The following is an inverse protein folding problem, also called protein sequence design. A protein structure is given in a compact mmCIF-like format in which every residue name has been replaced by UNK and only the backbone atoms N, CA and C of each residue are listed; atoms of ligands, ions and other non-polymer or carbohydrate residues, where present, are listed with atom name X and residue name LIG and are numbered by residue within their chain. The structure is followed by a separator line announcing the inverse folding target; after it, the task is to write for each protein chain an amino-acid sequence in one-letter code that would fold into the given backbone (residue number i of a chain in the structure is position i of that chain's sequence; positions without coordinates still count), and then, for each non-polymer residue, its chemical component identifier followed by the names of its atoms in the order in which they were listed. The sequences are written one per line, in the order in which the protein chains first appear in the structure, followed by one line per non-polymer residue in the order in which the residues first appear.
data_IF_821209476680
#
_entry.id   IF_821209476680
#
_cell.length_a   1.000
_cell.length_b   1.000
_cell.length_c   1.000
_cell.angle_alpha   90.00
_cell.angle_beta   90.00
_cell.angle_gamma   90.00
#
_symmetry.space_group_name_H-M   'P 1'
#
loop_
_entity.id
_entity.type
_entity.pdbx_description
1 polymer ?
#
# COMPACT_ATOMS: atom_id res chain seq x y z
N UNK A 1 -15.34 33.00 6.45
CA UNK A 1 -15.44 33.65 5.55
C UNK A 1 -16.42 32.76 4.74
N UNK A 2 -18.00 33.09 4.98
CA UNK A 2 -19.03 32.09 4.26
C UNK A 2 -18.90 32.35 2.63
N UNK A 3 -18.61 32.30 1.70
CA UNK A 3 -18.37 32.16 0.04
C UNK A 3 -20.31 31.32 -0.12
N UNK A 4 -20.69 32.41 -0.90
CA UNK A 4 -22.03 32.14 -1.58
C UNK A 4 -21.97 30.96 -2.49
N UNK A 5 -22.80 30.16 -2.66
CA UNK A 5 -22.69 28.84 -3.34
C UNK A 5 -22.39 28.68 -4.56
N UNK A 6 -22.93 29.83 -5.31
CA UNK A 6 -22.33 29.94 -6.97
C UNK A 6 -20.18 29.99 -6.80
N UNK A 7 -19.96 30.92 -5.67
CA UNK A 7 -18.42 31.05 -5.62
C UNK A 7 -17.54 29.77 -4.97
N UNK A 8 -18.65 28.86 -4.29
CA UNK A 8 -18.17 27.68 -3.62
C UNK A 8 -18.36 26.35 -4.81
N UNK A 9 -18.88 26.51 -5.53
CA UNK A 9 -18.88 25.58 -6.95
C UNK A 9 -17.57 25.75 -8.21
N UNK A 10 -17.35 27.13 -8.40
CA UNK A 10 -16.26 27.66 -8.76
C UNK A 10 -15.06 27.12 -8.17
N UNK A 11 -15.21 27.31 -7.07
CA UNK A 11 -13.61 27.34 -6.61
C UNK A 11 -13.34 25.91 -6.47
N UNK A 12 -14.48 24.84 -6.25
CA UNK A 12 -14.43 22.95 -6.65
C UNK A 12 -13.86 22.78 -7.25
N UNK A 13 -14.36 23.63 -8.53
CA UNK A 13 -13.76 23.31 -10.25
C UNK A 13 -12.32 23.65 -10.41
N UNK A 14 -11.98 24.94 -9.43
CA UNK A 14 -10.67 24.90 -9.67
C UNK A 14 -9.61 24.77 -8.87
N UNK A 15 -10.24 24.13 -7.87
CA UNK A 15 -9.74 22.95 -6.86
C UNK A 15 -9.16 21.66 -8.10
N UNK A 16 -10.03 21.34 -8.34
CA UNK A 16 -10.02 20.06 -9.11
C UNK A 16 -9.10 20.16 -10.59
N UNK A 17 -9.11 21.68 -11.49
CA UNK A 17 -8.31 21.42 -12.28
C UNK A 17 -6.59 21.81 -11.48
N UNK A 18 -6.43 22.64 -10.63
CA UNK A 18 -5.21 22.82 -10.30
C UNK A 18 -4.50 21.28 -9.28
N UNK A 19 -5.50 20.41 -8.97
CA UNK A 19 -4.64 19.25 -8.70
C UNK A 19 -4.42 18.48 -9.50
N UNK A 20 -5.07 18.26 -10.68
CA UNK A 20 -4.68 17.83 -12.04
C UNK A 20 -3.43 18.37 -12.20
N UNK A 21 -3.53 19.90 -12.12
CA UNK A 21 -1.76 20.49 -12.49
C UNK A 21 -0.40 19.81 -11.48
N UNK A 22 -0.86 19.93 -10.56
CA UNK A 22 -0.14 19.28 -9.34
C UNK A 22 0.24 17.40 -9.84
N UNK A 23 -0.41 16.91 -10.84
CA UNK A 23 -0.07 15.85 -11.18
C UNK A 23 -1.23 14.62 -10.31
N UNK A 24 -1.80 14.81 -9.78
CA UNK A 24 -3.00 14.20 -9.41
C UNK A 24 -4.21 13.69 -10.78
N UNK A 25 -4.03 12.18 -10.74
CA UNK A 25 -5.05 11.46 -11.68
C UNK A 25 -6.34 12.09 -11.55
N UNK A 26 -7.06 12.31 -10.26
CA UNK A 26 -8.77 12.48 -10.18
C UNK A 26 -8.51 13.75 -8.80
N UNK A 27 -9.47 14.41 -8.72
CA UNK A 27 -10.10 15.16 -7.16
C UNK A 27 -11.36 14.94 -7.21
N UNK A 28 -11.92 14.94 -5.70
CA UNK A 28 -13.19 14.84 -6.08
C UNK A 28 -13.29 15.21 -4.49
N UNK A 29 -14.85 15.36 -4.18
CA UNK A 29 -15.03 16.15 -3.10
C UNK A 29 -16.17 15.04 -1.78
N UNK A 30 -15.78 14.91 -1.12
CA UNK A 30 -16.80 13.87 -0.14
C UNK A 30 -17.42 14.62 1.23
N UNK A 31 -18.41 14.46 1.53
CA UNK A 31 -19.10 14.95 2.65
C UNK A 31 -17.80 13.93 4.01
N UNK A 32 -18.00 14.17 5.26
CA UNK A 32 -17.33 13.71 6.36
C UNK A 32 -18.31 12.80 6.95
N UNK A 33 -19.37 12.20 6.85
CA UNK A 33 -20.11 11.28 7.66
C UNK A 33 -19.84 9.92 6.86
N UNK A 34 -18.96 9.20 7.92
CA UNK A 34 -18.58 7.68 7.56
C UNK A 34 -19.25 6.82 8.53
N UNK A 35 -20.32 7.42 8.85
CA UNK A 35 -21.03 6.16 10.55
C UNK A 35 -21.36 5.04 9.89
N UNK A 36 -21.70 4.49 8.56
CA UNK A 36 -22.15 3.44 8.06
C UNK A 36 -20.33 2.81 8.21
N UNK A 37 -19.11 2.80 7.95
CA UNK A 37 -17.70 2.42 8.39
C UNK A 37 -17.92 1.58 9.53
N UNK A 38 -18.58 2.44 10.62
CA UNK A 38 -17.58 2.30 12.07
C UNK A 38 -17.95 0.62 12.79
N UNK A 39 -19.23 0.29 12.40
CA UNK A 39 -19.60 -1.07 12.06
C UNK A 39 -18.90 -2.21 11.86
N UNK A 40 -17.77 -1.91 10.79
CA UNK A 40 -17.06 -2.68 10.07
C UNK A 40 -16.09 -2.84 10.35
N UNK A 41 -15.00 -1.39 11.01
CA UNK A 41 -14.10 -1.34 11.39
C UNK A 41 -14.27 -1.80 13.50
N UNK A 42 -15.05 -1.77 13.94
CA UNK A 42 -15.68 -2.17 15.15
C UNK A 42 -15.66 -3.53 15.33
N UNK A 43 -16.01 -4.66 14.17
CA UNK A 43 -15.61 -6.26 13.81
C UNK A 43 -14.51 -6.46 13.69
N UNK A 44 -13.66 -5.76 12.57
CA UNK A 44 -12.38 -6.05 12.23
C UNK A 44 -11.33 -6.15 13.31
N UNK A 45 -11.85 -5.30 14.33
CA UNK A 45 -10.91 -4.79 15.35
C UNK A 45 -11.13 -5.86 16.35
N UNK A 46 -12.62 -6.18 16.65
CA UNK A 46 -12.37 -7.25 17.95
C UNK A 46 -12.74 -8.82 17.24
N UNK A 47 -11.98 -9.24 16.26
CA UNK A 47 -11.78 -9.99 15.28
C UNK A 47 -10.17 -10.33 15.43
N UNK A 48 -9.37 -9.31 16.11
CA UNK A 48 -8.22 -9.31 15.99
C UNK A 48 -7.48 -8.90 14.67
N UNK A 49 -7.80 -8.59 13.63
CA UNK A 49 -7.56 -8.72 12.30
C UNK A 49 -6.69 -7.52 11.88
N UNK A 50 -6.05 -6.74 12.91
CA UNK A 50 -5.27 -6.03 12.85
C UNK A 50 -3.84 -6.07 13.32
N UNK A 51 -4.06 -7.49 14.08
CA UNK A 51 -2.25 -7.68 14.14
C UNK A 51 -1.72 -6.99 15.23
N UNK A 52 -0.49 -6.85 14.52
CA UNK A 52 0.58 -5.80 15.83
C UNK A 52 0.35 -4.24 15.37
N UNK A 53 -0.71 -4.05 14.22
CA UNK A 53 -0.94 -2.11 13.49
C UNK A 53 -1.60 -1.31 15.14
N UNK A 54 -1.30 -1.55 16.30
CA UNK A 54 -1.77 -0.99 17.61
C UNK A 54 -2.36 0.14 17.32
N UNK A 55 -1.80 0.62 16.26
CA UNK A 55 -2.25 2.79 15.80
C UNK A 55 -3.94 1.90 15.28
N UNK A 56 -4.21 1.27 14.94
CA UNK A 56 -5.46 0.90 14.02
C UNK A 56 -6.55 0.74 15.45
N UNK A 57 -5.80 0.21 16.82
CA UNK A 57 -7.10 0.05 18.23
C UNK A 57 -6.91 1.59 19.12
N UNK A 58 -5.30 2.53 18.89
CA UNK A 58 -5.28 3.19 19.92
C UNK A 58 -5.90 4.53 19.93
N UNK A 59 -7.00 4.98 18.71
CA UNK A 59 -7.57 6.32 18.14
C UNK A 59 -9.41 5.79 18.25
N UNK A 60 -9.63 4.22 18.33
CA UNK A 60 -11.20 4.20 18.76
C UNK A 60 -11.96 4.77 17.17
N UNK A 61 -12.63 5.19 17.23
CA UNK A 61 -13.70 5.83 16.00
C UNK A 61 -13.16 7.06 14.81
N UNK A 62 -11.91 7.40 15.68
CA UNK A 62 -11.36 9.27 14.87
C UNK A 62 -11.10 8.76 13.25
N UNK A 63 -11.16 7.77 13.13
CA UNK A 63 -10.90 7.33 11.16
C UNK A 63 -12.08 7.58 10.66
N UNK A 64 -13.42 6.95 11.70
CA UNK A 64 -14.71 7.07 10.55
C UNK A 64 -14.87 8.79 11.48
N UNK A 65 -14.03 9.52 11.70
CA UNK A 65 -14.75 10.54 12.23
C UNK A 65 -13.80 12.14 12.01
N UNK A 66 -14.19 12.65 10.83
CA UNK A 66 -12.66 13.69 10.50
C UNK A 66 -13.40 15.15 11.26
N UNK A 67 -13.84 14.96 12.07
CA UNK A 67 -14.16 16.31 13.08
C UNK A 67 -13.68 16.04 14.49
N UNK A 68 -13.25 14.46 14.81
CA UNK A 68 -12.52 14.20 15.85
C UNK A 68 -10.92 14.44 16.21
N UNK A 69 -10.81 14.21 14.54
CA UNK A 69 -9.88 14.28 14.75
C UNK A 69 -8.83 15.71 14.20
N UNK A 70 -9.94 16.14 13.18
CA UNK A 70 -9.03 18.18 13.30
C UNK A 70 -10.47 18.37 13.18
N UNK A 71 -10.96 19.34 14.47
CA UNK A 71 -12.18 19.97 14.68
C UNK A 71 -12.22 21.19 13.71
N UNK A 72 -13.48 21.71 13.77
CA UNK A 72 -14.40 22.50 11.96
C UNK A 72 -13.60 21.99 10.87
N UNK A 73 -13.27 20.69 10.78
CA UNK A 73 -13.95 19.68 9.17
C UNK A 73 -15.35 19.70 8.61
N UNK A 74 -15.50 20.13 7.47
CA UNK A 74 -16.91 20.06 6.60
C UNK A 74 -16.77 18.99 5.75
N UNK A 75 -15.81 19.28 5.02
CA UNK A 75 -15.68 18.58 3.40
C UNK A 75 -14.24 18.16 3.61
N UNK A 76 -13.98 16.82 3.10
CA UNK A 76 -12.64 16.29 2.49
C UNK A 76 -12.18 16.33 0.65
N UNK A 77 -11.26 16.80 0.34
CA UNK A 77 -10.87 17.21 -0.88
C UNK A 77 -10.05 15.36 -0.80
N UNK A 78 -10.67 14.41 -1.55
CA UNK A 78 -10.10 12.86 -1.84
C UNK A 78 -9.33 13.00 -3.22
N UNK A 79 -8.11 12.91 -3.11
CA UNK A 79 -7.28 12.94 -4.30
C UNK A 79 -6.67 11.17 -4.57
N UNK A 80 -6.66 11.09 -5.92
CA UNK A 80 -6.30 9.87 -6.68
C UNK A 80 -4.50 9.92 -7.30
N UNK A 81 -3.63 9.59 -7.09
CA UNK A 81 -2.09 9.38 -8.07
C UNK A 81 -1.86 8.17 -8.24
N UNK A 82 -1.99 7.91 -9.70
CA UNK A 82 -1.57 6.75 -9.87
C UNK A 82 0.11 6.56 -10.21
N UNK A 83 0.60 5.10 -9.46
CA UNK A 83 1.98 4.75 -9.84
C UNK A 83 2.21 3.96 -10.38
N UNK A 84 1.48 3.33 -11.79
CA UNK A 84 2.31 2.43 -12.79
C UNK A 84 3.66 3.05 -13.44
N UNK A 85 4.69 2.49 -13.53
CA UNK A 85 5.95 3.20 -14.04
C UNK A 85 5.72 2.79 -15.23
N UNK A 86 4.70 2.21 -16.05
CA UNK A 86 4.37 2.05 -17.39
C UNK A 86 3.02 1.14 -17.90
N UNK A 87 2.34 1.62 -18.91
CA UNK A 87 1.00 0.79 -18.80
C UNK A 87 1.04 -0.26 -19.80
N UNK A 88 1.73 -0.74 -20.96
CA UNK A 88 2.02 -1.80 -21.23
C UNK A 88 2.88 -2.88 -21.08
N UNK A 89 1.89 -4.26 -20.94
CA UNK A 89 2.28 -5.50 -20.69
C UNK A 89 3.03 -5.89 -18.83
N UNK A 90 2.72 -4.70 -18.42
CA UNK A 90 3.39 -4.43 -17.00
C UNK A 90 2.59 -6.01 -16.20
N UNK A 91 1.31 -6.07 -16.58
CA UNK A 91 0.70 -7.25 -15.66
C UNK A 91 2.04 -8.42 -16.01
N UNK A 92 2.00 -8.57 -17.42
CA UNK A 92 2.68 -10.14 -17.97
C UNK A 92 3.97 -9.77 -17.22
N UNK A 93 4.60 -9.18 -16.79
CA UNK A 93 5.91 -8.97 -16.71
C UNK A 93 6.35 -9.75 -14.96
N UNK A 94 5.06 -8.59 -14.53
CA UNK A 94 4.75 -8.88 -13.16
C UNK A 94 4.46 -10.81 -12.87
N UNK A 95 3.58 -11.29 -13.46
CA UNK A 95 3.32 -13.05 -13.57
C UNK A 95 4.23 -13.44 -14.34
N UNK A 96 5.65 -13.17 -15.13
CA UNK A 96 6.54 -13.53 -15.14
C UNK A 96 7.56 -14.16 -14.91
N UNK A 97 7.57 -13.38 -12.99
CA UNK A 97 8.71 -13.64 -12.11
C UNK A 97 8.85 -15.40 -12.01
N UNK A 98 10.24 -15.38 -11.51
CA UNK A 98 11.22 -16.38 -11.41
C UNK A 98 10.64 -16.48 -9.69
N UNK A 99 11.16 -17.93 -9.28
CA UNK A 99 11.78 -18.74 -7.99
C UNK A 99 13.02 -17.78 -8.03
N UNK A 100 13.73 -17.28 -8.29
CA UNK A 100 14.76 -16.34 -8.11
C UNK A 100 14.72 -14.78 -7.83
N UNK A 101 13.34 -14.28 -8.57
CA UNK A 101 13.35 -12.64 -8.50
C UNK A 101 13.20 -12.65 -7.53
N UNK A 102 13.06 -11.11 -6.96
CA UNK A 102 13.07 -10.19 -6.00
C UNK A 102 11.70 -9.82 -6.25
N UNK A 103 10.73 -10.07 -5.51
CA UNK A 103 9.75 -9.66 -5.87
C UNK A 103 9.07 -8.43 -4.63
N UNK A 104 9.36 -7.05 -5.44
CA UNK A 104 8.87 -5.67 -4.11
C UNK A 104 7.28 -5.26 -5.11
N UNK A 105 6.79 -5.17 -4.29
CA UNK A 105 5.02 -4.50 -4.37
C UNK A 105 5.56 -3.06 -5.48
N UNK A 106 4.45 -3.24 -7.04
CA UNK A 106 4.96 -2.29 -7.33
C UNK A 106 4.70 -0.94 -7.35
N UNK A 107 4.19 -0.49 -5.98
CA UNK A 107 3.80 0.57 -5.31
C UNK A 107 5.38 1.44 -4.59
N UNK A 108 5.82 0.70 -4.26
CA UNK A 108 7.18 0.96 -3.13
C UNK A 108 8.25 0.94 -4.08
N UNK A 109 8.51 1.03 -5.65
CA UNK A 109 10.02 0.25 -6.61
C UNK A 109 10.17 1.85 -6.39
N UNK A 110 9.55 3.06 -6.49
CA UNK A 110 10.02 4.52 -6.21
C UNK A 110 10.20 5.21 -5.58
N UNK A 111 9.62 6.29 -5.04
CA UNK A 111 10.05 7.23 -3.77
C UNK A 111 8.80 6.91 -2.87
N UNK A 112 9.07 7.56 -1.58
CA UNK A 112 8.25 7.43 -0.63
C UNK A 112 6.60 8.13 -0.94
N UNK A 113 5.76 7.65 -1.30
CA UNK A 113 4.35 8.17 -1.75
C UNK A 113 3.59 9.27 -0.69
N UNK A 114 4.40 8.90 0.67
CA UNK A 114 3.69 9.34 1.87
C UNK A 114 4.03 11.07 1.62
N UNK A 115 5.33 11.26 1.17
CA UNK A 115 6.27 12.75 1.03
C UNK A 115 5.53 13.31 -0.13
N UNK A 116 5.49 12.56 -1.38
CA UNK A 116 5.13 13.54 -3.23
C UNK A 116 3.53 13.80 -2.77
N UNK A 117 2.84 12.85 -2.02
CA UNK A 117 1.31 13.46 -2.19
C UNK A 117 1.14 14.24 -1.31
N UNK A 118 1.68 14.34 -0.20
CA UNK A 118 1.60 15.53 1.22
C UNK A 118 2.09 16.75 0.46
N UNK A 119 3.30 16.93 0.00
CA UNK A 119 3.91 17.95 -0.55
C UNK A 119 2.53 18.44 -2.03
N UNK A 120 2.04 17.99 -2.74
CA UNK A 120 1.43 18.27 -3.47
C UNK A 120 -0.12 18.71 -2.84
N UNK A 121 -0.94 17.88 -2.15
CA UNK A 121 -1.60 18.02 -1.14
C UNK A 121 -1.66 19.43 -0.86
N UNK A 122 -0.42 20.09 -0.25
CA UNK A 122 -0.17 20.95 1.03
C UNK A 122 -0.12 22.11 -0.08
N UNK A 123 0.60 22.05 -1.59
CA UNK A 123 0.78 22.83 -3.02
C UNK A 123 -0.69 23.10 -3.03
N UNK A 124 -2.10 22.17 -2.77
CA UNK A 124 -2.71 22.47 -3.56
C UNK A 124 -3.90 23.53 -2.68
N UNK A 125 -3.42 22.98 -0.85
CA UNK A 125 -3.77 23.84 -0.19
C UNK A 125 -3.65 25.64 -0.26
N UNK A 126 -2.09 25.67 -0.61
CA UNK A 126 -1.21 27.10 -0.53
C UNK A 126 -2.43 27.64 -1.66
N UNK A 127 -2.80 26.86 -2.52
CA UNK A 127 -3.35 27.52 -4.13
C UNK A 127 -4.94 28.26 -3.56
N UNK A 128 -5.53 26.95 -2.76
CA UNK A 128 -6.73 27.76 -2.32
C UNK A 128 -6.67 28.95 -1.30
N UNK A 129 -5.62 28.77 -0.54
CA UNK A 129 -5.38 30.30 0.54
C UNK A 129 -5.08 31.08 -0.42
N UNK A 130 -4.00 31.03 -1.69
CA UNK A 130 -4.08 32.33 -2.48
C UNK A 130 -5.59 32.54 -2.69
N UNK A 131 -6.49 32.17 -3.01
CA UNK A 131 -7.61 32.13 -3.46
C UNK A 131 -8.76 32.67 -2.47
N UNK A 132 -9.05 32.54 -1.92
CA UNK A 132 -9.86 32.80 -1.13
C UNK A 132 -9.60 33.39 0.66
N UNK A 133 -8.39 33.44 0.83
CA UNK A 133 -7.49 34.25 1.98
C UNK A 133 -7.78 32.43 2.75
N UNK A 134 -6.92 33.02 4.41
CA UNK A 134 -6.75 31.67 5.34
C UNK A 134 -8.02 31.09 5.35
N UNK A 135 -8.16 29.57 5.63
CA UNK A 135 -9.03 28.72 5.84
C UNK A 135 -8.62 26.98 6.70
N UNK A 136 -8.85 26.48 7.00
CA UNK A 136 -8.90 25.51 7.91
C UNK A 136 -8.45 24.10 7.47
N UNK A 137 -7.22 23.69 7.06
CA UNK A 137 -6.96 22.30 6.62
C UNK A 137 -6.04 21.73 7.40
N UNK A 138 -6.02 20.50 6.85
CA UNK A 138 -4.82 19.02 7.06
C UNK A 138 -4.69 18.14 5.88
N UNK A 139 -3.70 18.07 5.67
CA UNK A 139 -2.95 16.58 4.60
C UNK A 139 -3.06 15.74 5.04
N UNK A 140 -3.33 14.74 4.46
CA UNK A 140 -3.24 13.22 5.04
C UNK A 140 -3.02 12.15 3.44
N UNK A 141 -2.10 11.44 4.15
CA UNK A 141 -1.65 10.40 3.50
C UNK A 141 -1.04 8.68 4.34
N UNK A 142 -2.04 8.20 4.23
CA UNK A 142 -1.69 6.17 5.16
C UNK A 142 -1.39 6.54 6.49
N UNK A 143 -0.62 7.47 6.65
CA UNK A 143 0.16 7.50 8.20
C UNK A 143 -0.56 8.36 9.60
N UNK A 144 -2.38 8.46 9.03
CA UNK A 144 -2.76 9.23 9.94
C UNK A 144 -3.99 8.15 10.08
N UNK A 145 -4.67 8.55 11.10
CA UNK A 145 -6.02 7.60 11.01
C UNK A 145 -7.20 8.28 10.74
N UNK A 146 -7.55 8.47 9.33
CA UNK A 146 -7.97 8.36 8.39
C UNK A 146 -8.61 7.20 7.22
N UNK A 147 -10.24 7.65 7.26
CA UNK A 147 -10.83 6.09 6.28
C UNK A 147 -10.45 6.39 4.58
N UNK A 148 -9.40 6.87 4.07
CA UNK A 148 -9.22 7.09 2.99
C UNK A 148 -10.12 6.65 1.86
N UNK A 149 -10.22 5.09 2.02
CA UNK A 149 -10.70 4.60 0.65
C UNK A 149 -12.32 4.98 1.42
N UNK A 150 -12.84 4.44 2.22
CA UNK A 150 -14.58 5.02 2.18
C UNK A 150 -14.31 6.32 2.19
N UNK A 151 -13.43 7.33 2.69
CA UNK A 151 -14.10 8.73 1.68
C UNK A 151 -13.72 9.17 0.14
N UNK A 152 -12.97 8.54 -0.04
CA UNK A 152 -12.75 8.23 -1.38
C UNK A 152 -13.69 7.74 -2.44
N UNK A 153 -14.09 6.37 -1.53
CA UNK A 153 -15.58 5.95 -2.58
C UNK A 153 -17.05 6.51 -2.67
N UNK A 154 -17.21 7.23 -1.24
CA UNK A 154 -18.00 8.48 -1.10
C UNK A 154 -17.74 9.41 -2.15
N UNK A 155 -16.52 10.07 -2.00
CA UNK A 155 -16.27 10.98 -3.37
C UNK A 155 -16.50 10.30 -4.49
N UNK A 156 -16.89 9.11 -4.56
CA UNK A 156 -17.01 8.99 -6.23
C UNK A 156 -15.74 8.69 -6.98
N UNK A 157 -14.21 8.67 -6.38
CA UNK A 157 -13.27 7.98 -7.02
C UNK A 157 -13.50 6.84 -7.54
N UNK A 158 -13.93 5.93 -6.39
CA UNK A 158 -14.29 4.74 -7.35
C UNK A 158 -15.35 3.89 -6.44
N UNK A 159 -15.25 2.47 -6.27
CA UNK A 159 -15.92 1.44 -5.24
C UNK A 159 -14.74 0.82 -4.22
N UNK A 160 -14.88 0.55 -3.36
CA UNK A 160 -14.66 -0.41 -2.33
C UNK A 160 -14.42 -1.87 -3.24
N UNK A 161 -13.43 -2.46 -3.47
CA UNK A 161 -13.31 -3.97 -4.19
C UNK A 161 -13.42 -4.98 -3.04
N UNK A 162 -13.97 -6.18 -3.59
CA UNK A 162 -13.66 -7.45 -2.20
C UNK A 162 -12.52 -7.74 -1.75
N UNK A 163 -11.08 -7.39 -2.30
CA UNK A 163 -9.86 -6.65 -1.65
C UNK A 163 -9.63 -6.34 -0.64
N UNK A 164 -10.74 -5.13 -0.67
CA UNK A 164 -10.70 -3.99 0.26
C UNK A 164 -9.82 -2.65 -0.25
N UNK A 165 -9.42 -2.89 -1.24
CA UNK A 165 -8.70 -1.26 -2.00
C UNK A 165 -9.77 -0.69 -2.46
N UNK A 166 -9.57 0.44 -2.90
CA UNK A 166 -10.52 1.51 -4.03
C UNK A 166 -10.55 0.93 -5.22
N UNK A 167 -11.25 0.69 -6.18
CA UNK A 167 -11.10 0.39 -7.55
C UNK A 167 -11.74 1.57 -8.18
N UNK A 168 -11.12 1.85 -9.27
CA UNK A 168 -11.91 3.10 -9.77
C UNK A 168 -11.92 2.93 -11.51
N UNK A 169 -12.96 2.86 -12.22
CA UNK A 169 -13.27 2.10 -13.51
C UNK A 169 -12.65 2.53 -14.42
N UNK A 170 -12.01 3.73 -14.53
CA UNK A 170 -10.87 3.89 -15.87
C UNK A 170 -9.43 4.01 -15.43
N UNK A 171 -9.11 3.34 -14.06
CA UNK A 171 -7.38 3.26 -13.55
C UNK A 171 -7.10 2.12 -12.88
N UNK A 172 -8.65 1.28 -12.38
CA UNK A 172 -8.05 0.04 -11.83
C UNK A 172 -7.94 0.47 -9.95
N UNK A 173 -6.97 0.08 -9.53
CA UNK A 173 -6.59 0.03 -7.95
C UNK A 173 -4.89 0.10 -8.16
N UNK A 174 -4.28 0.40 -9.27
CA UNK A 174 -2.97 0.78 -8.85
C UNK A 174 -2.41 2.65 -9.07
N UNK A 175 -3.08 3.19 -8.07
CA UNK A 175 -3.00 4.52 -7.07
C UNK A 175 -2.88 4.78 -6.27
N UNK A 176 -2.49 5.59 -5.93
CA UNK A 176 -2.12 6.31 -4.33
C UNK A 176 -3.54 7.15 -4.09
N UNK A 177 -4.17 7.04 -2.14
CA UNK A 177 -4.86 8.23 -1.70
C UNK A 177 -4.29 9.27 -1.46
N UNK A 178 -4.81 10.31 -1.06
CA UNK A 178 -4.28 10.99 -0.26
C UNK A 178 -5.70 12.28 0.30
N UNK A 179 -6.05 12.82 1.20
CA UNK A 179 -7.02 13.58 2.17
C UNK A 179 -6.59 14.74 2.21
N UNK A 180 -7.39 16.05 1.65
CA UNK A 180 -6.89 16.99 2.21
C UNK A 180 -8.54 17.58 3.32
N UNK A 181 -8.21 17.41 4.55
CA UNK A 181 -9.71 17.53 5.16
C UNK A 181 -9.57 19.48 5.63
N UNK A 182 -11.06 19.96 4.94
CA UNK A 182 -11.07 21.38 4.91
C UNK A 182 -12.43 21.91 5.84
N UNK A 183 -12.25 23.14 6.38
CA UNK A 183 -13.10 23.45 6.97
C UNK A 183 -14.29 24.24 6.07
N UNK A 184 -14.23 24.44 4.81
CA UNK A 184 -14.71 25.43 3.74
C UNK A 184 -16.13 24.12 3.29
N UNK A 185 -17.37 24.90 3.22
CA UNK A 185 -18.77 23.53 2.77
C UNK A 185 -18.48 23.55 1.36
N UNK A 186 -17.74 23.18 0.94
CA UNK A 186 -17.67 22.79 -1.00
C UNK A 186 -18.90 21.63 -1.29
N UNK A 187 -19.61 21.76 -2.19
CA UNK A 187 -20.04 21.21 -2.76
C UNK A 187 -19.83 19.53 -3.25
N UNK A 188 -20.20 18.72 -2.38
CA UNK A 188 -20.03 17.34 -2.65
C UNK A 188 -19.82 16.52 -4.00
N UNK A 189 -19.18 15.60 -4.37
CA UNK A 189 -19.31 14.71 -5.63
C UNK A 189 -20.25 13.48 -5.05
N UNK A 190 -20.93 13.18 -6.65
CA UNK A 190 -21.77 12.02 -5.91
C UNK A 190 -20.80 10.71 -6.06
N UNK A 191 -21.37 9.28 -4.94
CA UNK A 191 -20.44 8.44 -5.09
C UNK A 191 -21.32 7.50 -6.40
N UNK A 192 -20.02 6.56 -7.01
CA UNK A 192 -20.48 5.17 -7.55
C UNK A 192 -21.08 4.40 -7.52
N UNK A 193 -21.51 3.94 -8.30
CA UNK A 193 -21.87 1.85 -8.09
C UNK A 193 -20.67 1.12 -7.86
N UNK A 194 -21.09 0.11 -7.51
CA UNK A 194 -20.02 -0.75 -6.90
C UNK A 194 -20.39 -1.91 -8.35
N UNK A 195 -18.80 -2.70 -8.71
CA UNK A 195 -18.70 -3.67 -10.17
C UNK A 195 -17.91 -4.57 -9.83
N UNK A 196 -17.91 -5.11 -8.55
CA UNK A 196 -17.60 -6.72 -8.28
C UNK A 196 -18.41 -7.56 -8.77
N UNK A 197 -19.38 -7.78 -8.51
CA UNK A 197 -20.84 -8.26 -9.31
C UNK A 197 -20.43 -9.77 -8.17
N UNK A 198 -20.68 -10.76 -8.94
CA UNK A 198 -19.98 -12.21 -8.72
C UNK A 198 -18.50 -12.34 -8.84
N UNK A 199 -17.74 -11.48 -9.16
CA UNK A 199 -16.12 -11.75 -9.48
C UNK A 199 -15.66 -12.37 -7.64
N UNK A 200 -14.65 -13.20 -7.60
CA UNK A 200 -14.43 -13.86 -6.74
C UNK A 200 -12.29 -13.94 -7.08
N UNK A 201 -12.13 -13.00 -7.85
CA UNK A 201 -10.76 -13.30 -8.21
C UNK A 201 -9.96 -13.32 -7.65
N UNK A 202 -9.70 -12.08 -6.97
CA UNK A 202 -8.76 -11.83 -5.26
C UNK A 202 -8.91 -12.41 -4.58
N UNK A 203 -10.03 -13.00 -4.15
CA UNK A 203 -10.07 -13.93 -3.16
C UNK A 203 -9.48 -15.41 -3.13
N UNK A 204 -9.64 -15.76 -4.43
CA UNK A 204 -9.00 -17.12 -5.20
C UNK A 204 -7.52 -17.06 -5.30
N UNK A 205 -6.88 -16.20 -5.57
CA UNK A 205 -5.78 -15.66 -5.68
C UNK A 205 -4.68 -15.41 -4.98
N UNK A 206 -5.50 -15.25 -3.21
CA UNK A 206 -5.00 -14.97 -2.54
C UNK A 206 -3.90 -15.69 -1.87
N UNK A 207 -2.80 -15.82 -1.81
CA UNK A 207 -1.85 -16.96 -1.63
C UNK A 207 -1.95 -17.49 -0.08
N UNK A 208 -2.43 -16.78 0.83
CA UNK A 208 -2.70 -17.22 2.21
C UNK A 208 -4.16 -17.41 2.79
N UNK A 209 -4.67 -16.89 1.92
CA UNK A 209 -6.80 -16.84 2.09
C UNK A 209 -6.71 -16.07 3.39
N UNK A 210 -5.85 -14.53 3.29
CA UNK A 210 -6.10 -13.70 3.57
C UNK A 210 -7.31 -12.60 3.93
N UNK A 211 -7.78 -12.72 2.78
CA UNK A 211 -9.69 -12.22 2.38
C UNK A 211 -10.62 -13.32 2.44
N UNK A 212 -10.88 -12.97 3.87
CA UNK A 212 -11.58 -14.26 4.47
C UNK A 212 -13.32 -14.16 4.10
N UNK A 213 -13.88 -12.92 3.95
CA UNK A 213 -14.59 -12.63 3.04
C UNK A 213 -14.44 -11.68 2.17
N UNK A 214 -15.79 -10.73 1.08
CA UNK A 214 -15.79 -9.93 0.45
C UNK A 214 -15.44 -9.06 1.76
N UNK A 215 -14.74 -7.53 0.88
CA UNK A 215 -14.92 -6.50 1.93
C UNK A 215 -13.80 -6.88 3.20
N UNK A 216 -13.46 -7.95 3.56
CA UNK A 216 -13.06 -8.60 4.96
C UNK A 216 -11.24 -9.13 4.75
N UNK A 217 -10.84 -8.32 5.07
CA UNK A 217 -8.93 -8.81 5.29
C UNK A 217 -8.54 -9.11 6.48
N UNK A 218 -8.21 -10.37 7.09
CA UNK A 218 -7.14 -11.14 8.33
C UNK A 218 -6.19 -10.50 8.16
N UNK A 219 -5.60 -9.16 8.70
CA UNK A 219 -3.94 -8.67 7.88
C UNK A 219 -2.77 -9.71 8.18
N UNK A 220 -3.04 -10.51 9.35
CA UNK A 220 -2.04 -11.46 10.27
C UNK A 220 -1.75 -12.12 9.09
N UNK A 221 -2.65 -12.66 8.13
CA UNK A 221 -2.32 -13.70 6.91
C UNK A 221 -1.98 -12.85 6.06
N UNK A 222 -2.26 -11.37 5.25
CA UNK A 222 -1.76 -10.71 3.94
C UNK A 222 -0.17 -10.83 4.52
N UNK A 223 0.59 -11.29 3.30
CA UNK A 223 1.48 -10.86 2.94
C UNK A 223 1.97 -9.34 2.95
N UNK A 224 1.31 -8.79 2.64
CA UNK A 224 1.99 -7.63 2.76
C UNK A 224 1.90 -7.16 3.71
N UNK A 225 0.79 -7.43 5.11
CA UNK A 225 1.24 -7.04 6.64
C UNK A 225 2.31 -8.08 7.10
N UNK A 226 3.18 -9.26 6.33
CA UNK A 226 3.73 -10.03 6.91
C UNK A 226 5.10 -9.58 6.49
N UNK A 227 5.24 -8.79 5.45
CA UNK A 227 6.76 -8.24 4.97
C UNK A 227 6.65 -6.91 5.39
N UNK A 228 5.53 -6.14 5.86
CA UNK A 228 5.81 -4.76 5.66
C UNK A 228 5.87 -4.34 7.18
N UNK A 229 4.30 -5.05 8.09
CA UNK A 229 3.95 -4.26 9.47
C UNK A 229 4.36 -5.00 10.55
N UNK A 230 4.84 -6.54 9.92
CA UNK A 230 5.39 -7.79 11.35
C UNK A 230 6.62 -7.25 11.26
N UNK A 231 6.77 -7.31 12.65
CA UNK A 231 8.33 -6.70 13.32
C UNK A 231 8.82 -8.02 13.40
N UNK A 232 8.49 -9.12 14.14
CA UNK A 232 8.92 -10.49 14.66
C UNK A 232 8.68 -11.49 13.64
N UNK A 233 8.66 -12.84 14.10
CA UNK A 233 8.96 -14.08 13.19
C UNK A 233 7.95 -14.24 12.20
N UNK A 234 7.93 -14.27 10.96
CA UNK A 234 6.91 -14.94 10.23
C UNK A 234 6.72 -16.21 10.56
N UNK A 235 5.00 -16.31 10.77
CA UNK A 235 4.78 -17.68 10.96
C UNK A 235 5.33 -18.86 10.40
N UNK A 236 5.72 -20.28 10.68
CA UNK A 236 6.10 -20.90 9.96
C UNK A 236 5.23 -22.12 8.60
N UNK A 237 3.88 -22.30 8.90
CA UNK A 237 2.82 -21.75 8.26
C UNK A 237 2.73 -21.05 7.42
N UNK A 238 2.72 -19.81 7.20
CA UNK A 238 2.93 -19.10 6.63
C UNK A 238 4.12 -18.77 4.94
N UNK A 239 5.57 -19.32 5.77
CA UNK A 239 6.57 -18.80 5.34
C UNK A 239 6.06 -19.54 3.63
N UNK A 240 5.94 -20.54 3.32
CA UNK A 240 5.51 -21.12 1.93
C UNK A 240 4.62 -20.81 1.24
N UNK A 241 4.00 -19.96 1.86
CA UNK A 241 2.92 -19.11 1.02
C UNK A 241 2.88 -17.84 0.27
N UNK A 242 3.93 -17.60 0.97
CA UNK A 242 4.72 -15.98 0.22
C UNK A 242 5.39 -16.17 -0.90
N UNK A 243 5.89 -17.18 -1.31
CA UNK A 243 6.27 -17.89 -2.63
C UNK A 243 7.94 -16.19 -2.34
N UNK A 244 8.09 -15.38 -3.71
CA UNK A 244 9.31 -14.70 -3.53
C UNK A 244 9.13 -13.22 -3.10
N UNK A 245 7.74 -12.80 -1.81
CA UNK A 245 7.87 -11.22 -2.18
C UNK A 245 8.29 -11.29 -1.04
N UNK A 246 8.91 -9.61 -1.27
CA UNK A 246 10.26 -9.38 -0.43
C UNK A 246 9.85 -8.19 0.47
N UNK A 247 8.55 -7.61 -0.04
CA UNK A 247 8.20 -6.06 0.29
C UNK A 247 6.60 -6.15 -0.22
N UNK A 248 5.56 -6.31 0.79
CA UNK A 248 4.22 -5.92 -0.19
C UNK A 248 3.86 -7.05 -0.89
N UNK A 249 2.13 -7.09 -0.92
CA UNK A 249 1.60 -8.03 -2.24
C UNK A 249 0.60 -7.54 -2.89
N UNK A 250 1.06 -7.75 -4.46
CA UNK A 250 0.11 -7.59 -5.42
C UNK A 250 -1.06 -8.32 -6.52
N UNK A 251 -1.10 -9.57 -5.90
CA UNK A 251 -1.60 -10.59 -6.25
C UNK A 251 -3.11 -10.41 -6.20
N UNK A 252 -3.67 -9.97 -5.33
CA UNK A 252 -4.88 -9.83 -5.07
C UNK A 252 -5.78 -8.31 -6.15
N UNK A 253 -4.41 -7.76 -6.58
CA UNK A 253 -4.74 -6.82 -7.41
C UNK A 253 -4.68 -7.21 -9.00
N UNK A 254 -3.29 -8.00 -9.29
CA UNK A 254 -3.19 -8.58 -9.90
C UNK A 254 -4.21 -9.05 -11.36
N UNK A 255 -4.68 -10.29 -9.97
CA UNK A 255 -5.67 -10.96 -10.47
C UNK A 255 -7.44 -10.34 -10.51
N UNK A 256 -7.16 -8.63 -10.22
CA UNK A 256 -8.70 -7.85 -10.31
C UNK A 256 -8.82 -7.75 -12.11
N UNK A 257 -9.85 -7.99 -12.28
CA UNK A 257 -10.17 -7.95 -13.25
C UNK A 257 -10.01 -6.28 -14.39
N UNK A 258 -9.98 -5.57 -13.28
CA UNK A 258 -10.21 -3.85 -13.52
C UNK A 258 -8.82 -3.44 -13.69
N UNK A 259 -7.82 -4.01 -12.99
CA UNK A 259 -6.27 -3.36 -13.59
C UNK A 259 -5.72 -4.27 -14.88
N UNK A 260 -6.90 -4.04 -15.73
CA UNK A 260 -6.37 -4.08 -16.93
C UNK A 260 -6.50 -2.60 -17.97
N UNK A 261 -7.47 -1.83 -16.71
CA UNK A 261 -6.84 -0.31 -17.24
C UNK A 261 -6.60 0.45 -15.86
N UNK A 262 -5.80 -0.29 -15.38
CA UNK A 262 -4.75 0.37 -14.52
C UNK A 262 -3.54 1.78 -15.33
N UNK A 263 -3.16 2.92 -14.38
CA UNK A 263 -2.75 4.13 -15.39
C UNK A 263 -1.36 4.45 -15.15
N UNK A 264 -0.92 4.64 -16.22
CA UNK A 264 1.39 5.17 -15.65
C UNK A 264 0.56 6.24 -14.74
N UNK A 265 1.82 6.25 -13.83
CA UNK A 265 1.87 7.61 -13.20
C UNK A 265 2.43 8.72 -14.21
N UNK A 266 2.40 9.91 -13.96
CA UNK A 266 2.44 11.13 -14.68
C UNK A 266 3.78 11.86 -14.08
N UNK A 267 4.17 11.52 -13.01
CA UNK A 267 5.04 12.35 -12.15
C UNK A 267 6.37 10.96 -12.17
N UNK A 268 7.65 11.77 -12.15
CA UNK A 268 8.86 10.54 -12.22
C UNK A 268 9.43 10.62 -10.71
N UNK A 269 8.22 10.67 -9.66
CA UNK A 269 9.16 10.28 -8.50
C UNK A 269 8.33 9.15 -8.22
N UNK A 270 7.58 7.97 -8.86
CA UNK A 270 7.14 6.48 -8.80
C UNK A 270 8.25 5.56 -9.99
N UNK A 271 8.95 6.71 -10.79
CA UNK A 271 10.24 5.63 -11.24
C UNK A 271 10.72 4.67 -10.48
N UNK A 272 10.68 3.58 -11.36
CA UNK A 272 11.79 2.32 -10.62
C UNK A 272 13.01 2.82 -10.46
N UNK A 273 13.40 2.64 -9.44
CA UNK A 273 14.67 2.90 -8.46
C UNK A 273 15.15 1.77 -8.14
N UNK A 274 16.69 1.75 -8.41
CA UNK A 274 17.74 0.41 -7.61
C UNK A 274 17.38 -0.27 -8.90
N UNK A 275 16.85 -0.71 -9.69
CA UNK A 275 16.50 -2.24 -10.43
C UNK A 275 15.71 -3.36 -9.71
N UNK A 276 14.58 -2.42 -8.48
CA UNK A 276 13.67 -3.19 -8.08
C UNK A 276 12.59 -3.71 -8.90
N UNK A 277 12.48 -3.76 -10.15
CA UNK A 277 11.62 -4.59 -10.91
C UNK A 277 12.55 -5.51 -11.88
N UNK A 278 13.53 -5.74 -11.41
CA UNK A 278 14.35 -6.89 -11.62
C UNK A 278 15.06 -7.39 -11.09
N UNK A 279 15.18 -7.26 -9.53
CA UNK A 279 16.05 -7.65 -8.81
C UNK A 279 15.71 -9.10 -8.50
N UNK A 280 16.94 -9.87 -8.59
CA UNK A 280 17.64 -10.95 -7.85
C UNK A 280 17.37 -11.24 -6.60
N UNK A 281 16.76 -12.33 -5.84
CA UNK A 281 17.10 -12.14 -4.57
C UNK A 281 18.45 -12.46 -3.34
N UNK A 282 19.26 -13.19 -3.87
CA UNK A 282 20.22 -13.45 -4.24
C UNK A 282 21.04 -11.86 -3.84
N UNK A 283 21.32 -11.09 -4.66
CA UNK A 283 21.88 -10.09 -4.64
C UNK A 283 21.03 -8.84 -3.71
N UNK A 284 19.94 -8.85 -3.82
CA UNK A 284 19.46 -8.26 -2.49
C UNK A 284 19.90 -8.39 -0.80
N UNK A 285 19.87 -9.78 -0.67
CA UNK A 285 19.76 -10.57 0.51
C UNK A 285 21.48 -10.16 0.56
N UNK A 286 22.78 -10.19 0.01
CA UNK A 286 23.98 -10.22 0.01
C UNK A 286 24.06 -8.12 0.47
N UNK A 287 23.23 -7.59 0.25
CA UNK A 287 23.61 -6.23 0.72
C UNK A 287 23.34 -6.11 2.07
N UNK A 288 24.81 -5.59 2.70
CA UNK A 288 25.19 -4.70 4.13
C UNK A 288 24.22 -3.85 4.63
N UNK A 289 24.24 -3.37 5.39
CA UNK A 289 22.99 -2.64 5.87
C UNK A 289 23.18 -1.34 5.73
N UNK A 290 24.40 -1.09 5.74
CA UNK A 290 25.01 0.10 5.35
C UNK A 290 24.51 0.32 3.65
N UNK A 291 24.43 -0.78 2.81
CA UNK A 291 24.00 -0.77 1.52
C UNK A 291 22.35 -0.47 1.08
N UNK A 292 21.37 -1.32 2.41
CA UNK A 292 20.18 -1.24 2.61
C UNK A 292 19.60 0.14 2.26
N UNK A 293 20.67 0.79 3.43
CA UNK A 293 20.25 2.29 4.12
C UNK A 293 20.35 2.93 2.86
N UNK A 294 21.03 2.94 2.37
CA UNK A 294 22.14 3.88 0.88
C UNK A 294 20.70 4.08 -0.15
N UNK A 295 20.56 2.68 -0.57
CA UNK A 295 19.64 2.50 -1.43
C UNK A 295 18.36 2.31 -1.58
N UNK A 296 18.00 2.38 0.20
CA UNK A 296 16.45 2.41 0.35
C UNK A 296 16.20 4.16 0.89
N UNK A 297 17.17 5.08 0.36
CA UNK A 297 16.70 6.21 0.67
C UNK A 297 15.85 7.10 -0.05
N UNK A 298 14.64 7.54 0.55
CA UNK A 298 13.81 8.37 0.20
C UNK A 298 12.19 6.96 -0.19
N UNK A 299 12.86 5.94 0.15
CA UNK A 299 11.94 4.69 -0.43
C UNK A 299 11.24 4.37 0.55
N UNK A 300 9.66 3.90 0.50
CA UNK A 300 8.65 3.29 1.73
C UNK A 300 9.23 2.16 2.54
N UNK A 301 9.87 1.07 2.17
CA UNK A 301 11.12 0.21 2.21
C UNK A 301 11.84 0.63 3.19
N UNK A 302 12.50 1.28 3.49
CA UNK A 302 13.42 1.86 4.56
C UNK A 302 12.53 1.64 5.89
N UNK A 303 11.44 1.83 5.89
CA UNK A 303 11.38 1.60 7.51
C UNK A 303 10.77 0.31 7.70
N UNK A 304 11.05 -0.33 7.23
CA UNK A 304 11.19 -2.13 7.96
C UNK A 304 12.79 -2.40 8.46
N UNK A 305 13.39 -1.36 8.31
CA UNK A 305 14.80 -1.96 8.81
C UNK A 305 15.57 -3.27 7.96
N UNK A 306 17.27 -3.59 8.00
CA UNK A 306 17.41 -4.09 7.33
C UNK A 306 17.22 -5.88 8.05
N UNK A 307 17.00 -6.11 9.15
CA UNK A 307 16.49 -7.47 9.77
C UNK A 307 15.23 -7.81 9.14
N UNK A 308 14.20 -7.07 8.76
CA UNK A 308 13.19 -7.70 8.35
C UNK A 308 13.23 -7.52 6.89
N UNK A 309 14.33 -6.89 6.26
CA UNK A 309 14.73 -6.90 4.73
C UNK A 309 15.32 -8.52 4.75
N UNK A 310 16.26 -8.98 5.21
CA UNK A 310 16.59 -10.31 5.45
C UNK A 310 16.11 -11.06 6.11
N UNK A 311 14.90 -10.91 6.91
CA UNK A 311 13.89 -12.18 7.04
C UNK A 311 13.17 -12.54 5.88
N UNK A 312 12.54 -11.32 5.17
CA UNK A 312 11.44 -11.26 3.85
C UNK A 312 12.33 -12.27 2.57
N UNK A 313 13.60 -11.95 2.26
CA UNK A 313 14.82 -12.60 1.40
C UNK A 313 15.07 -13.89 2.06
N UNK A 314 14.91 -13.88 3.43
CA UNK A 314 15.40 -15.78 3.90
C UNK A 314 14.31 -16.56 3.04
N UNK A 315 13.03 -15.98 3.80
CA UNK A 315 11.91 -17.08 2.95
C UNK A 315 11.60 -16.89 1.81
N UNK A 316 12.15 -16.09 1.04
CA UNK A 316 12.01 -16.10 -0.55
C UNK A 316 13.05 -17.23 -0.93
N UNK A 317 14.47 -16.90 -0.68
CA UNK A 317 14.93 -17.90 -0.83
C UNK A 317 14.92 -19.20 -0.60
N UNK A 318 14.20 -19.32 0.40
CA UNK A 318 13.83 -21.21 0.84
C UNK A 318 13.10 -21.70 0.01
N UNK A 319 11.64 -20.30 0.07
CA UNK A 319 10.57 -21.20 -1.06
C UNK A 319 10.99 -21.24 -2.59
N UNK A 320 12.08 -20.64 -3.22
CA UNK A 320 13.23 -21.14 -4.27
C UNK A 320 13.34 -22.28 -4.22
N UNK A 321 13.85 -23.21 -3.62
CA UNK A 321 13.99 -25.07 -3.69
C UNK A 321 13.10 -25.67 -4.31
N UNK A 322 11.90 -25.15 -3.80
CA UNK A 322 10.84 -25.74 -5.23
C UNK A 322 10.63 -26.16 -6.63
N UNK A 323 12.34 -25.36 -6.94
CA UNK A 323 12.77 -25.14 -8.40
C UNK A 323 13.57 -25.03 -8.31
N UNK A 324 14.45 -24.84 -7.88
CA UNK A 324 15.69 -24.41 -7.37
C UNK A 324 16.67 -25.33 -5.90
N UNK A 325 15.94 -26.76 -6.16
CA UNK A 325 17.00 -27.62 -5.02
C UNK A 325 17.97 -27.37 -4.52
N UNK A 326 18.80 -27.47 -3.78
CA UNK A 326 20.29 -27.70 -3.07
C UNK A 326 20.92 -26.52 -4.36
N UNK A 327 20.80 -25.44 -4.67
CA UNK A 327 21.14 -24.07 -5.78
C UNK A 327 21.92 -23.87 -5.17
N UNK A 328 23.29 -24.03 -5.48
CA UNK A 328 24.93 -23.38 -4.84
C UNK A 328 24.75 -22.20 -4.12
N UNK A 329 24.35 -21.07 -5.80
CA UNK A 329 24.70 -19.77 -4.88
C UNK A 329 23.35 -19.40 -4.11
N UNK A 330 22.09 -19.95 -3.85
CA UNK A 330 21.43 -19.79 -3.04
C UNK A 330 21.58 -20.15 -1.54
N UNK A 331 21.75 -21.48 -1.65
CA UNK A 331 22.53 -22.26 0.06
C UNK A 331 24.19 -21.28 0.46
N UNK A 332 24.89 -20.62 -0.60
CA UNK A 332 26.55 -20.03 -0.52
C UNK A 332 25.50 -18.80 0.33
N UNK A 333 24.90 -18.06 -0.15
CA UNK A 333 24.33 -16.74 0.26
C UNK A 333 23.62 -16.65 1.45
N UNK A 334 22.85 -17.87 2.08
CA UNK A 334 22.29 -17.75 3.02
C UNK A 334 23.13 -18.49 3.95
N UNK A 335 24.34 -19.01 3.82
CA UNK A 335 25.62 -19.33 4.77
C UNK A 335 26.68 -18.36 5.11
N UNK A 336 26.66 -17.11 4.56
CA UNK A 336 27.25 -16.02 4.76
C UNK A 336 26.54 -15.45 5.61
N UNK A 337 25.48 -15.53 6.46
CA UNK A 337 24.54 -14.97 7.34
C UNK A 337 24.08 -16.19 8.38
N UNK A 338 24.37 -17.53 8.54
CA UNK A 338 24.02 -18.12 9.47
C UNK A 338 24.04 -17.67 10.65
N UNK A 339 25.15 -17.43 10.89
CA UNK A 339 25.31 -16.66 12.67
C UNK A 339 25.20 -15.33 12.83
N UNK A 340 23.74 -14.89 12.36
CA UNK A 340 23.80 -13.48 11.96
C UNK A 340 23.34 -13.17 13.40
N UNK A 341 23.52 -11.88 14.09
CA UNK A 341 23.51 -11.43 15.77
C UNK A 341 21.49 -11.30 16.10
N UNK A 342 20.88 -11.23 15.28
CA UNK A 342 19.47 -11.09 15.10
C UNK A 342 19.17 -12.87 15.09
N UNK A 343 18.69 -12.96 16.37
CA UNK A 343 17.73 -14.67 16.19
C UNK A 343 16.91 -14.57 15.44
N UNK A 344 15.76 -13.40 15.43
CA UNK A 344 14.76 -13.54 14.10
C UNK A 344 15.18 -13.97 12.88
N UNK A 345 16.27 -13.11 12.25
CA UNK A 345 17.25 -13.48 10.83
C UNK A 345 17.61 -14.84 11.10
N UNK A 346 18.40 -15.23 11.96
CA UNK A 346 19.14 -16.41 12.05
C UNK A 346 17.86 -17.80 11.85
N UNK A 347 16.57 -18.10 12.43
CA UNK A 347 15.48 -19.01 12.28
C UNK A 347 15.23 -18.76 11.17
N UNK A 348 15.06 -17.53 10.66
CA UNK A 348 14.63 -17.62 8.99
C UNK A 348 15.47 -18.16 7.90
N UNK A 349 16.70 -17.89 7.94
CA UNK A 349 18.06 -18.21 7.71
C UNK A 349 17.77 -19.95 7.53
N UNK A 350 17.80 -20.51 8.52
CA UNK A 350 18.29 -22.09 9.03
C UNK A 350 16.66 -22.52 8.58
N UNK A 351 15.72 -21.77 8.43
CA UNK A 351 14.21 -22.70 7.72
C UNK A 351 14.62 -22.67 6.50
N UNK A 352 15.12 -21.64 5.58
CA UNK A 352 15.34 -21.53 4.38
C UNK A 352 16.23 -22.75 3.66
N UNK A 353 17.34 -23.32 4.92
CA UNK A 353 18.89 -23.75 4.47
C UNK A 353 18.05 -25.16 4.52
N UNK A 354 17.48 -25.42 5.87
CA UNK A 354 16.48 -26.59 5.70
C UNK A 354 15.39 -27.13 4.19
N UNK A 355 14.77 -26.54 3.58
CA UNK A 355 14.08 -26.37 2.49
C UNK A 355 14.82 -26.91 1.26
N UNK A 356 16.47 -26.14 1.34
CA UNK A 356 17.95 -26.93 0.00
C UNK A 356 18.47 -27.87 0.37
N UNK A 357 17.60 -29.19 1.98
CA UNK A 357 18.36 -30.53 2.50
C UNK A 357 19.61 -29.90 3.04
N UNK A 358 20.47 -28.87 3.72
CA UNK A 358 21.23 -28.55 4.15
C UNK A 358 20.92 -28.62 5.86
N UNK A 359 21.78 -29.67 6.44
CA UNK A 359 21.53 -29.92 7.73
C UNK A 359 22.03 -29.04 8.92
N UNK A 360 21.38 -28.26 9.33
CA UNK A 360 22.09 -27.21 10.15
C UNK A 360 22.60 -27.42 11.97
N UNK A 361 23.60 -27.76 12.34
CA UNK A 361 23.46 -28.44 13.63
C UNK A 361 22.81 -27.84 14.76
N UNK A 362 22.44 -28.34 15.59
CA UNK A 362 21.18 -27.59 16.34
C UNK A 362 22.14 -26.95 17.59
#
# INVERSE_FOLDING_TARGET
MTLPLDQLQELAQRIKDWGRELGFAEIRIADIDLSHAEAGLQRWLDAGYHGEMQYMAAHGMKRCRPQELVPGTLRVISARMNYLPQNEGWRAREADRTAKDAVISVYARGRDYHKVLRNRLQQLADRVQQEIGPFGYRAFTDSAPVMEVELASQAGLGWRGKHSLLISRDAGSMFFLGELLVDIPLPVDAPVTEHCGQCSSCITACPTQAIVAPYQVDARRCVSYLTIELQGSIPVELRSLIGNRVYGCDDCQLACPWNKFAQKAVVDDFAVRHGLDRARMVDLFLWSEEQFLRHMEGSPIRRIGHESWLRNLAVGLGNAAGEHYADADIVQALATRATHPSAMVREHILWALQQHGVIVPA
#
